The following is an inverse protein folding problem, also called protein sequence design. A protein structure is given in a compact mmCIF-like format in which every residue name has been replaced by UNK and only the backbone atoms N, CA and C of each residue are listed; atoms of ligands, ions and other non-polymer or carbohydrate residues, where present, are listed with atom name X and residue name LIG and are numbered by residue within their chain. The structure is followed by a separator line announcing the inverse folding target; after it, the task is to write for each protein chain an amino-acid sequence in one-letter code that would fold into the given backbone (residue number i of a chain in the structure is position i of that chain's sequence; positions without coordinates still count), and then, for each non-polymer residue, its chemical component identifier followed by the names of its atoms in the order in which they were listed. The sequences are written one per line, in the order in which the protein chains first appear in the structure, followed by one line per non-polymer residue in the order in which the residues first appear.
data_IF_445394586469
#
_entry.id   IF_445394586469
#
_cell.length_a   1.000
_cell.length_b   1.000
_cell.length_c   1.000
_cell.angle_alpha   90.00
_cell.angle_beta   90.00
_cell.angle_gamma   90.00
#
_symmetry.space_group_name_H-M   'P 1'
#
loop_
_entity.id
_entity.type
_entity.pdbx_description
1 polymer ?
#
# COMPACT_ATOMS: atom_id res chain seq x y z
N UNK A 1 -38.10 -6.44 -3.63
CA UNK A 1 -36.79 -6.53 -4.40
C UNK A 1 -35.70 -6.22 -3.31
N UNK A 2 -34.89 -7.33 -3.08
CA UNK A 2 -34.14 -7.74 -2.03
C UNK A 2 -33.05 -7.26 -2.30
N UNK A 3 -32.09 -6.50 -2.56
CA UNK A 3 -30.64 -5.91 -3.23
C UNK A 3 -30.01 -7.33 -2.59
N UNK A 4 -29.33 -8.01 -3.52
CA UNK A 4 -28.25 -9.20 -3.09
C UNK A 4 -26.98 -8.84 -2.39
N UNK A 5 -27.22 -9.00 -1.13
CA UNK A 5 -25.56 -8.68 0.11
C UNK A 5 -24.40 -9.02 -0.73
N UNK A 6 -24.25 -8.08 -1.19
CA UNK A 6 -22.67 -8.31 -1.86
C UNK A 6 -21.90 -8.69 -0.51
N UNK A 7 -20.59 -9.79 -0.53
CA UNK A 7 -20.45 -9.81 0.38
C UNK A 7 -19.13 -8.69 0.67
N UNK A 8 -19.71 -7.82 1.93
CA UNK A 8 -18.87 -7.10 2.25
C UNK A 8 -17.85 -7.13 3.28
N UNK A 9 -16.77 -7.92 2.23
CA UNK A 9 -15.50 -8.93 3.23
C UNK A 9 -14.61 -7.76 3.03
N UNK A 10 -14.36 -6.17 3.90
CA UNK A 10 -13.73 -5.32 4.30
C UNK A 10 -12.27 -5.46 4.25
N UNK A 11 -11.69 -6.73 3.72
CA UNK A 11 -10.51 -6.79 3.32
C UNK A 11 -10.04 -6.64 2.08
N UNK A 12 -9.77 -5.39 1.34
CA UNK A 12 -9.23 -5.05 0.06
C UNK A 12 -8.08 -5.86 0.08
N UNK A 13 -8.07 -6.23 -1.11
CA UNK A 13 -6.82 -7.04 -1.84
C UNK A 13 -5.47 -6.27 -1.88
N UNK A 14 -4.03 -6.98 -1.32
CA UNK A 14 -3.16 -6.14 -1.54
C UNK A 14 -2.67 -6.24 -2.80
N UNK A 15 -2.05 -5.34 -3.43
CA UNK A 15 -1.73 -5.09 -4.91
C UNK A 15 0.07 -4.87 -4.79
N UNK A 16 0.35 -3.90 -3.73
CA UNK A 16 1.86 -3.62 -3.07
C UNK A 16 2.59 -3.31 -2.30
N UNK A 17 3.34 -4.42 -1.94
CA UNK A 17 3.64 -3.96 -0.02
C UNK A 17 5.57 -3.50 0.14
N UNK A 18 5.43 -2.59 0.09
CA UNK A 18 7.06 -2.59 0.60
C UNK A 18 7.47 -2.66 2.22
N UNK A 19 8.24 -3.09 2.58
CA UNK A 19 8.94 -3.15 3.73
C UNK A 19 10.14 -3.01 4.52
N UNK A 20 10.21 -2.56 5.42
CA UNK A 20 12.09 -2.57 5.89
C UNK A 20 11.72 -3.67 7.30
N UNK A 21 12.36 -5.03 7.20
CA UNK A 21 11.80 -6.28 8.07
C UNK A 21 12.14 -6.17 9.34
N UNK A 22 13.64 -4.96 9.49
CA UNK A 22 14.09 -4.49 10.49
C UNK A 22 13.40 -3.41 11.54
N UNK A 23 12.89 -2.56 10.84
CA UNK A 23 12.33 -1.45 11.58
C UNK A 23 11.10 -1.82 11.84
N UNK A 24 9.96 -2.68 11.25
CA UNK A 24 8.79 -3.01 11.03
C UNK A 24 8.28 -2.19 10.34
N UNK A 25 8.49 -0.61 9.69
CA UNK A 25 8.09 -0.21 8.73
C UNK A 25 7.49 -0.71 7.72
N UNK A 26 6.45 -0.61 7.20
CA UNK A 26 5.16 -0.96 6.20
C UNK A 26 5.23 -0.03 4.81
N UNK A 27 4.82 -0.14 3.43
CA UNK A 27 3.91 0.66 2.76
C UNK A 27 2.94 -0.57 2.01
N UNK A 28 2.03 -0.18 1.51
CA UNK A 28 1.21 -1.03 0.78
C UNK A 28 -0.03 -0.38 0.31
N UNK A 29 -0.43 -0.69 -0.65
CA UNK A 29 -1.13 -0.38 -1.53
C UNK A 29 -2.39 -1.87 -1.77
N UNK A 30 -3.81 -1.22 -1.63
CA UNK A 30 -4.97 -2.37 -2.06
C UNK A 30 -5.44 -1.50 -3.44
N UNK A 31 -6.17 -2.79 -3.36
CA UNK A 31 -6.83 -2.65 -4.79
C UNK A 31 -8.08 -2.04 -4.59
N UNK A 32 -8.55 -1.16 -5.66
CA UNK A 32 -10.01 -0.67 -5.57
C UNK A 32 -10.94 -1.37 -4.48
N UNK A 33 -12.13 -1.14 -3.92
CA UNK A 33 -12.69 -1.47 -3.71
C UNK A 33 -14.00 -1.63 -4.51
N UNK A 34 -14.92 -3.08 -4.64
CA UNK A 34 -15.93 -2.97 -5.47
C UNK A 34 -17.20 -1.48 -5.68
N UNK A 35 -17.05 -0.92 -4.76
CA UNK A 35 -17.81 0.15 -4.88
C UNK A 35 -17.12 1.99 -5.02
N UNK A 36 -15.93 1.66 -5.29
CA UNK A 36 -15.04 2.68 -5.62
C UNK A 36 -15.22 3.09 -6.50
N UNK A 37 -16.30 4.17 -6.75
CA UNK A 37 -16.33 4.30 -8.24
C UNK A 37 -15.69 5.46 -9.31
N UNK A 38 -14.72 5.76 -8.39
CA UNK A 38 -13.76 6.98 -8.46
C UNK A 38 -12.31 6.21 -8.83
N UNK A 39 -12.63 4.77 -8.64
CA UNK A 39 -10.99 3.85 -8.40
C UNK A 39 -9.57 4.19 -7.99
N UNK A 40 -10.08 5.43 -7.01
CA UNK A 40 -9.23 5.54 -6.06
C UNK A 40 -8.33 4.43 -5.46
N UNK A 41 -6.87 4.20 -4.64
CA UNK A 41 -6.18 3.19 -4.78
C UNK A 41 -6.49 3.79 -2.49
N UNK A 42 -6.88 2.93 -1.85
CA UNK A 42 -6.39 2.75 -0.19
C UNK A 42 -4.87 1.95 -0.31
N UNK A 43 -4.06 3.33 0.41
CA UNK A 43 -2.63 2.92 0.62
C UNK A 43 -2.95 3.13 2.20
N UNK A 44 -1.67 2.20 2.83
CA UNK A 44 -1.46 2.30 4.31
C UNK A 44 0.12 2.51 4.58
N UNK A 45 0.11 3.40 5.36
CA UNK A 45 1.35 3.30 5.96
C UNK A 45 1.64 2.79 7.61
N UNK A 46 2.19 1.59 7.93
CA UNK A 46 2.49 1.13 8.92
C UNK A 46 3.83 1.76 9.31
N UNK A 47 3.89 2.14 10.23
CA UNK A 47 4.93 2.59 10.95
C UNK A 47 5.13 2.51 12.48
N UNK A 48 6.25 2.05 12.68
CA UNK A 48 6.35 1.01 14.21
C UNK A 48 7.47 -0.20 14.39
N UNK A 49 7.69 -0.64 15.27
CA UNK A 49 8.89 -1.50 15.66
C UNK A 49 8.21 -2.66 15.42
N UNK A 50 8.73 -4.23 15.11
CA UNK A 50 8.34 -5.44 14.73
C UNK A 50 7.94 -6.03 15.95
N UNK A 51 8.29 -5.89 17.43
CA UNK A 51 7.93 -6.03 18.66
C UNK A 51 6.87 -5.19 19.24
N UNK A 52 5.95 -4.60 18.55
CA UNK A 52 4.92 -3.71 18.93
C UNK A 52 3.77 -3.57 18.01
N UNK A 53 2.79 -3.28 18.35
CA UNK A 53 1.64 -3.23 17.43
C UNK A 53 1.53 -1.74 17.27
N UNK A 54 1.67 -1.44 16.17
CA UNK A 54 1.72 -0.46 14.83
C UNK A 54 0.42 0.22 14.63
N UNK A 55 -0.04 1.66 14.69
CA UNK A 55 -1.40 2.42 13.75
C UNK A 55 -1.21 2.25 12.38
N UNK A 56 -1.71 1.58 11.89
CA UNK A 56 -2.00 2.34 10.56
C UNK A 56 -2.07 3.42 10.06
N UNK A 57 -1.72 4.53 9.32
CA UNK A 57 -2.37 5.65 8.49
C UNK A 57 -2.86 5.13 7.43
N UNK A 58 -4.03 5.51 7.22
CA UNK A 58 -4.61 4.87 5.95
C UNK A 58 -5.21 6.34 5.11
N UNK A 59 -4.44 6.05 3.61
CA UNK A 59 -5.22 7.50 2.90
C UNK A 59 -5.69 7.06 1.38
N UNK A 60 -6.85 7.79 1.03
CA UNK A 60 -6.71 7.79 -0.35
C UNK A 60 -6.04 8.22 -1.43
N UNK A 61 -5.43 7.95 -2.10
CA UNK A 61 -5.28 8.16 -3.51
C UNK A 61 -5.30 8.37 -4.99
N UNK A 62 -5.09 9.45 -5.76
CA UNK A 62 -5.64 9.23 -6.64
C UNK A 62 -4.90 8.49 -8.00
N UNK A 63 -5.14 7.81 -9.04
CA UNK A 63 -4.22 6.87 -10.06
C UNK A 63 -3.55 7.43 -10.75
N UNK A 64 -3.29 8.89 -10.81
CA UNK A 64 -2.60 9.63 -11.74
C UNK A 64 -1.52 10.33 -10.54
N UNK A 65 -1.24 9.76 -9.22
CA UNK A 65 -0.68 10.61 -8.45
C UNK A 65 0.13 8.84 -7.67
N UNK A 66 -0.70 8.08 -7.27
CA UNK A 66 0.04 6.87 -6.81
C UNK A 66 1.47 6.10 -7.02
N UNK A 67 1.74 6.59 -8.23
CA UNK A 67 2.88 6.28 -8.79
C UNK A 67 4.16 7.17 -7.86
N UNK A 68 4.11 8.33 -8.26
CA UNK A 68 4.79 9.55 -7.46
C UNK A 68 4.77 8.97 -5.95
N UNK A 69 3.10 9.15 -5.04
CA UNK A 69 3.41 8.74 -3.85
C UNK A 69 4.31 7.64 -3.46
N UNK A 70 3.83 6.14 -3.89
CA UNK A 70 4.54 5.15 -3.49
C UNK A 70 5.75 4.69 -3.22
N UNK A 71 6.88 5.99 -4.92
CA UNK A 71 7.96 5.98 -4.70
C UNK A 71 8.61 7.09 -3.59
N UNK A 72 7.91 7.97 -3.45
CA UNK A 72 8.03 8.84 -2.22
C UNK A 72 8.36 8.12 -0.64
N UNK A 73 7.13 7.53 -0.63
CA UNK A 73 6.95 6.65 0.60
C UNK A 73 8.04 5.50 0.91
N UNK A 74 8.54 5.13 -0.39
CA UNK A 74 9.68 3.83 -0.09
C UNK A 74 10.85 4.44 -0.17
N UNK A 75 10.85 5.52 -0.58
CA UNK A 75 12.22 6.08 -0.40
C UNK A 75 12.22 6.72 1.05
N UNK A 76 11.29 6.86 1.95
CA UNK A 76 11.16 7.37 3.10
C UNK A 76 11.38 6.55 3.98
N UNK A 77 11.13 5.38 3.77
CA UNK A 77 11.19 3.57 4.62
C UNK A 77 13.08 3.80 4.02
N UNK A 78 13.48 3.77 3.43
CA UNK A 78 14.78 3.67 3.23
C UNK A 78 15.50 4.59 3.41
N UNK A 79 14.99 6.11 3.65
CA UNK A 79 15.92 7.07 4.35
C UNK A 79 15.83 6.87 6.15
N UNK A 80 14.60 6.66 6.50
CA UNK A 80 14.55 6.43 7.95
C UNK A 80 15.58 5.88 8.35
N UNK A 81 16.28 5.01 7.67
CA UNK A 81 17.33 3.57 8.30
C UNK A 81 18.36 3.89 6.96
N UNK A 82 18.87 4.45 7.66
CA UNK A 82 19.93 4.68 6.31
C UNK A 82 21.18 3.55 6.33
N UNK A 83 21.35 2.37 5.71
CA UNK A 83 21.91 1.43 5.82
C UNK A 83 20.91 -0.02 5.84
N UNK A 84 19.63 0.35 5.70
CA UNK A 84 18.78 -1.38 6.23
C UNK A 84 18.20 -1.23 4.59
N UNK A 85 18.46 -2.60 3.81
CA UNK A 85 17.30 -2.94 2.53
C UNK A 85 15.77 -2.99 2.68
N UNK A 86 15.21 -1.78 2.65
CA UNK A 86 13.50 -1.97 2.11
C UNK A 86 13.29 -2.85 0.78
N UNK A 87 12.78 -3.68 1.21
CA UNK A 87 12.52 -4.73 -0.02
C UNK A 87 11.07 -4.39 -0.02
N UNK A 88 10.76 -4.70 -1.48
CA UNK A 88 9.23 -4.91 -2.40
C UNK A 88 8.81 -6.01 -1.91
N UNK A 89 8.16 -7.24 -0.67
CA UNK A 89 7.85 -8.19 -0.84
C UNK A 89 6.04 -9.08 -2.09
N UNK A 90 5.79 -7.94 -2.51
CA UNK A 90 4.53 -7.99 -2.80
C UNK A 90 4.19 -6.82 -4.28
N UNK A 91 4.06 -7.25 -5.75
CA UNK A 91 3.97 -6.15 -6.31
C UNK A 91 2.78 -7.20 -7.22
N UNK A 92 1.30 -7.19 -7.58
CA UNK A 92 0.71 -7.31 -8.51
C UNK A 92 -0.21 -6.74 -9.21
N UNK A 93 0.78 -5.32 -9.45
CA UNK A 93 0.56 -4.35 -9.92
C UNK A 93 0.15 -4.37 -11.56
N UNK A 94 -0.09 -4.18 -12.30
CA UNK A 94 -0.05 -4.28 -14.16
C UNK A 94 -0.19 -3.05 -14.63
N UNK A 95 -0.11 -2.91 -15.73
CA UNK A 95 0.13 -2.29 -16.50
C UNK A 95 1.13 -0.89 -16.74
N UNK A 96 0.70 0.21 -16.73
CA UNK A 96 1.57 1.87 -15.85
C UNK A 96 2.19 1.81 -14.63
N UNK A 97 1.02 1.24 -14.07
CA UNK A 97 1.44 1.25 -12.10
C UNK A 97 2.63 0.22 -12.05
N UNK A 98 2.47 -1.15 -12.91
CA UNK A 98 3.61 -2.33 -12.53
C UNK A 98 4.76 -1.62 -12.97
N UNK A 99 5.29 -0.68 -14.26
CA UNK A 99 6.56 0.14 -14.57
C UNK A 99 6.82 1.27 -13.94
N UNK A 100 5.68 1.90 -13.20
CA UNK A 100 6.22 3.36 -12.58
C UNK A 100 6.76 2.61 -10.83
N UNK A 101 6.34 1.20 -10.21
CA UNK A 101 6.53 1.32 -8.91
C UNK A 101 7.85 0.80 -8.56
N UNK A 102 8.56 1.42 -7.51
CA UNK A 102 9.84 0.92 -7.00
C UNK A 102 9.76 -0.02 -6.87
N UNK A 103 11.18 -1.03 -7.16
CA UNK A 103 11.06 -1.94 -6.72
C UNK A 103 12.41 -2.86 -5.47
#
# INVERSE_FOLDING_TARGET
MTDPAIPTTAALDTLYAAANPVSGDQFVIYAPGGHDERGMYTVAHVTGPTDRVAIPRVHLVHPDDIAAYATGAVNRLRDRHAGWTVSVWLNRTTGPLHEHLPR
#
